data_IF_416247564726
#
_entry.id   IF_416247564726
#
_cell.length_a   1.000
_cell.length_b   1.000
_cell.length_c   1.000
_cell.angle_alpha   90.00
_cell.angle_beta   90.00
_cell.angle_gamma   90.00
#
_symmetry.space_group_name_H-M   'P 1'
#
loop_
_entity.id
_entity.type
_entity.pdbx_description
1 polymer ?
#
# COMPACT_ATOMS: atom_id res chain seq x y z
N UNK A 1 -29.66 13.44 -13.05
CA UNK A 1 -28.19 14.15 -12.27
C UNK A 1 -27.18 14.83 -13.27
N UNK A 2 -27.35 16.09 -13.14
CA UNK A 2 -26.02 17.04 -13.44
C UNK A 2 -25.06 16.72 -13.49
N UNK A 3 -23.92 16.97 -14.05
CA UNK A 3 -22.43 16.17 -14.22
C UNK A 3 -22.21 17.27 -13.09
N UNK A 4 -21.60 16.75 -12.21
CA UNK A 4 -20.44 17.51 -11.17
C UNK A 4 -19.07 17.70 -12.46
N UNK A 5 -18.30 19.23 -12.41
CA UNK A 5 -17.49 19.61 -13.02
C UNK A 5 -17.78 20.48 -14.57
N UNK A 6 -18.42 20.56 -15.17
CA UNK A 6 -19.05 20.69 -16.01
C UNK A 6 -18.32 19.71 -17.86
N UNK A 7 -17.60 19.01 -17.52
CA UNK A 7 -17.16 18.04 -17.97
C UNK A 7 -18.25 17.17 -18.71
N UNK A 8 -18.81 17.79 -20.22
CA UNK A 8 -19.69 16.72 -20.92
C UNK A 8 -19.03 15.42 -21.32
N UNK A 9 -19.67 14.77 -19.70
CA UNK A 9 -18.96 12.93 -19.76
C UNK A 9 -19.79 12.41 -20.77
N UNK A 10 -19.36 11.28 -21.18
CA UNK A 10 -20.75 10.33 -22.58
C UNK A 10 -21.51 9.71 -21.47
N UNK A 11 -22.69 10.02 -21.86
CA UNK A 11 -23.40 9.52 -21.03
C UNK A 11 -23.98 8.28 -20.96
N UNK A 12 -24.01 7.54 -22.18
CA UNK A 12 -23.66 6.18 -22.68
C UNK A 12 -22.84 5.26 -22.07
N UNK A 13 -21.40 5.68 -21.86
CA UNK A 13 -20.42 5.02 -21.06
C UNK A 13 -20.63 5.15 -19.66
N UNK A 14 -21.23 6.30 -18.91
CA UNK A 14 -20.94 6.53 -17.70
C UNK A 14 -22.31 5.48 -17.79
N UNK A 15 -23.26 5.39 -17.71
CA UNK A 15 -24.64 4.81 -17.57
C UNK A 15 -24.00 3.00 -17.64
N UNK A 16 -23.52 2.81 -18.69
CA UNK A 16 -23.01 1.44 -18.56
C UNK A 16 -22.11 0.89 -17.03
N UNK A 17 -21.07 1.94 -17.03
CA UNK A 17 -20.07 1.65 -15.85
C UNK A 17 -20.78 1.95 -14.68
N UNK A 18 -22.09 3.07 -14.70
CA UNK A 18 -22.65 2.89 -13.46
C UNK A 18 -23.55 1.55 -13.30
N UNK A 19 -24.18 0.95 -14.05
CA UNK A 19 -24.60 -0.29 -13.41
C UNK A 19 -24.25 -1.28 -13.62
N UNK A 20 -22.11 -0.97 -14.21
CA UNK A 20 -21.55 -2.09 -13.86
C UNK A 20 -20.96 -2.18 -12.42
N UNK A 21 -20.74 -1.09 -11.80
CA UNK A 21 -20.68 -0.78 -10.50
C UNK A 21 -21.23 -0.55 -9.37
N UNK A 22 -22.67 -0.55 -9.64
CA UNK A 22 -23.93 -0.72 -8.65
C UNK A 22 -24.03 -2.08 -8.90
N UNK A 23 -23.95 -2.74 -9.75
CA UNK A 23 -23.99 -4.51 -9.88
C UNK A 23 -23.27 -5.09 -8.97
N UNK A 24 -21.46 -4.52 -8.94
CA UNK A 24 -21.29 -5.49 -8.21
C UNK A 24 -21.07 -4.85 -6.59
N UNK A 25 -21.80 -3.96 -6.05
CA UNK A 25 -21.81 -3.53 -4.93
C UNK A 25 -23.19 -4.39 -4.81
N UNK A 26 -24.32 -4.63 -5.18
CA UNK A 26 -25.21 -5.25 -5.16
C UNK A 26 -25.33 -6.82 -4.64
N UNK A 27 -23.57 -7.50 -5.57
CA UNK A 27 -23.29 -8.40 -5.13
C UNK A 27 -22.50 -8.34 -4.02
N UNK A 28 -21.41 -7.90 -3.51
CA UNK A 28 -20.77 -7.53 -2.12
C UNK A 28 -22.14 -7.28 -1.35
N UNK A 29 -22.86 -6.93 -1.21
CA UNK A 29 -24.06 -6.70 -0.35
C UNK A 29 -24.94 -7.78 -0.04
N UNK A 30 -24.87 -9.27 -1.15
CA UNK A 30 -25.34 -10.07 -1.68
C UNK A 30 -23.93 -11.34 -0.34
N UNK A 31 -23.07 -11.08 -0.63
CA UNK A 31 -21.70 -11.55 0.27
C UNK A 31 -22.52 -11.54 1.65
N UNK A 32 -22.13 -10.25 2.46
CA UNK A 32 -22.18 -9.54 3.63
C UNK A 32 -23.11 -10.05 4.07
N UNK A 33 -24.51 -9.86 3.33
CA UNK A 33 -25.65 -10.47 3.60
C UNK A 33 -25.88 -12.40 4.40
N UNK A 34 -24.65 -13.24 3.32
CA UNK A 34 -24.80 -14.31 4.04
C UNK A 34 -23.52 -14.28 4.43
N UNK A 35 -22.52 -13.65 4.92
CA UNK A 35 -21.60 -13.49 6.11
C UNK A 35 -22.43 -13.21 7.51
N UNK A 36 -23.02 -12.34 7.26
CA UNK A 36 -24.49 -11.36 8.30
C UNK A 36 -24.45 -12.60 9.34
N UNK A 37 -24.29 -13.55 9.28
CA UNK A 37 -25.03 -14.67 10.19
C UNK A 37 -23.58 -15.31 11.12
N UNK A 38 -22.40 -15.48 10.36
CA UNK A 38 -21.74 -15.79 10.73
C UNK A 38 -20.66 -14.51 11.61
N UNK A 39 -21.38 -13.11 11.36
CA UNK A 39 -20.53 -12.20 12.34
C UNK A 39 -20.39 -12.26 13.87
N UNK A 40 -21.23 -12.45 13.85
CA UNK A 40 -21.38 -12.39 15.39
C UNK A 40 -20.48 -13.12 16.34
N UNK A 41 -20.44 -14.66 15.64
CA UNK A 41 -19.29 -15.60 16.18
C UNK A 41 -17.90 -15.26 15.58
N UNK A 42 -17.81 -14.46 14.72
CA UNK A 42 -16.40 -14.06 14.05
C UNK A 42 -16.01 -13.22 14.95
N UNK A 43 -16.93 -12.04 15.79
CA UNK A 43 -16.32 -11.04 16.15
C UNK A 43 -15.87 -11.69 18.03
N UNK A 44 -16.95 -12.37 18.34
CA UNK A 44 -16.60 -13.34 19.44
C UNK A 44 -15.23 -13.97 19.68
N UNK A 45 -15.29 -14.63 18.43
CA UNK A 45 -13.55 -15.16 18.57
C UNK A 45 -12.66 -14.27 18.03
N UNK A 46 -12.37 -12.77 17.84
CA UNK A 46 -11.80 -11.67 17.36
C UNK A 46 -11.58 -11.35 19.07
N UNK A 47 -12.39 -11.21 19.85
CA UNK A 47 -12.50 -10.71 21.39
C UNK A 47 -11.63 -11.90 21.90
N UNK A 48 -11.56 -12.81 21.58
CA UNK A 48 -10.87 -13.73 22.70
C UNK A 48 -9.45 -13.89 22.06
N UNK A 49 -9.21 -13.47 20.84
CA UNK A 49 -7.45 -13.28 20.61
C UNK A 49 -6.92 -12.45 21.40
N UNK A 50 -7.73 -11.01 22.02
CA UNK A 50 -7.44 -10.20 22.48
C UNK A 50 -6.40 -10.53 24.13
N UNK A 51 -6.84 -11.54 24.50
CA UNK A 51 -6.34 -12.07 26.05
C UNK A 51 -4.85 -11.84 25.17
N UNK A 52 -4.05 -12.32 24.14
CA UNK A 52 -2.51 -12.53 23.84
C UNK A 52 -1.77 -10.83 23.38
N UNK A 53 -2.71 -9.95 23.87
CA UNK A 53 -2.28 -8.88 23.54
C UNK A 53 -2.98 -7.72 23.03
N UNK A 54 -2.46 -6.37 22.81
CA UNK A 54 -3.07 -5.15 21.87
C UNK A 54 -2.37 -5.00 20.52
N UNK A 55 -1.43 -5.88 20.25
CA UNK A 55 -0.46 -6.36 19.16
C UNK A 55 -1.54 -6.79 18.14
N UNK A 56 -1.55 -8.23 18.70
CA UNK A 56 -3.09 -9.63 18.10
C UNK A 56 -3.68 -8.65 17.73
N UNK A 57 -4.37 -8.07 18.59
CA UNK A 57 -5.78 -7.22 18.08
C UNK A 57 -5.56 -6.01 16.68
N UNK A 58 -4.70 -5.27 17.31
CA UNK A 58 -4.62 -4.57 15.63
C UNK A 58 -3.98 -5.42 14.59
N UNK A 59 -3.06 -6.16 14.62
CA UNK A 59 -3.10 -7.52 13.36
C UNK A 59 -4.49 -8.10 12.58
N UNK A 60 -5.37 -8.28 13.57
CA UNK A 60 -6.52 -8.97 13.26
C UNK A 60 -7.56 -7.58 12.26
N UNK A 61 -7.46 -6.90 13.78
CA UNK A 61 -7.99 -5.36 12.62
C UNK A 61 -7.71 -4.66 11.10
N UNK A 62 -6.69 -4.88 10.65
CA UNK A 62 -5.50 -4.85 9.94
C UNK A 62 -6.29 -5.68 8.53
N UNK A 63 -6.48 -7.07 9.10
CA UNK A 63 -7.04 -7.97 8.49
C UNK A 63 -8.29 -7.71 8.20
N UNK A 64 -9.01 -7.80 8.91
CA UNK A 64 -10.20 -7.48 8.54
C UNK A 64 -10.49 -5.97 7.89
N UNK A 65 -10.00 -5.22 7.94
CA UNK A 65 -9.85 -4.00 7.42
C UNK A 65 -9.13 -4.29 5.72
N UNK A 66 -8.69 -5.11 5.54
CA UNK A 66 -8.25 -5.55 4.05
C UNK A 66 -9.19 -6.75 3.83
N UNK A 67 -9.85 -7.20 4.29
CA UNK A 67 -11.27 -8.07 3.69
C UNK A 67 -12.19 -6.86 3.48
N UNK A 68 -12.44 -6.02 4.16
CA UNK A 68 -13.59 -5.29 4.18
C UNK A 68 -13.19 -4.27 2.95
N UNK A 69 -12.51 -3.45 2.56
CA UNK A 69 -12.12 -2.97 1.24
C UNK A 69 -11.49 -3.61 0.23
N UNK A 70 -12.00 -5.31 0.03
CA UNK A 70 -11.94 -6.04 -1.18
C UNK A 70 -12.53 -5.50 -2.14
N UNK A 71 -13.79 -5.13 -2.18
CA UNK A 71 -14.52 -4.66 -3.48
C UNK A 71 -13.98 -2.87 -3.86
N UNK A 72 -13.06 -2.34 -2.61
CA UNK A 72 -12.70 -0.91 -3.32
C UNK A 72 -11.16 -1.88 -4.37
N UNK A 73 -10.38 -2.44 -3.91
CA UNK A 73 -9.54 -3.05 -4.51
C UNK A 73 -10.45 -3.87 -6.25
N UNK A 74 -10.85 -3.89 -6.43
CA UNK A 74 -11.67 -4.77 -7.10
C UNK A 74 -11.80 -3.96 -7.99
N UNK A 75 -12.41 -2.87 -7.80
CA UNK A 75 -12.75 -1.72 -8.71
C UNK A 75 -11.39 -0.78 -8.86
N UNK A 76 -10.83 -0.68 -8.15
CA UNK A 76 -9.65 0.10 -8.82
C UNK A 76 -8.96 -0.89 -9.90
N UNK A 77 -8.76 -2.26 -9.85
CA UNK A 77 -8.24 -2.92 -10.62
C UNK A 77 -8.86 -2.96 -11.88
N UNK A 78 -10.21 -3.11 -11.77
CA UNK A 78 -10.80 -2.75 -13.29
C UNK A 78 -10.82 -1.44 -14.18
N UNK A 79 -11.11 -0.51 -13.56
CA UNK A 79 -10.95 0.95 -13.73
C UNK A 79 -9.54 1.26 -14.23
N UNK A 80 -8.37 0.89 -13.33
CA UNK A 80 -7.01 0.80 -13.55
C UNK A 80 -6.71 0.23 -15.05
N UNK A 81 -7.28 -1.03 -15.39
CA UNK A 81 -7.22 -1.97 -16.22
C UNK A 81 -8.28 -0.93 -17.43
N UNK A 82 -9.10 -0.52 -17.79
CA UNK A 82 -10.12 0.04 -18.59
C UNK A 82 -9.33 1.40 -18.93
N UNK A 83 -8.64 2.17 -17.94
CA UNK A 83 -8.00 3.57 -18.28
C UNK A 83 -6.80 3.27 -19.55
N UNK A 84 -6.05 2.13 -18.46
CA UNK A 84 -4.71 1.38 -19.03
C UNK A 84 -5.04 0.86 -20.93
N UNK A 85 -5.63 0.65 -21.10
CA UNK A 85 -6.23 -0.39 -22.08
C UNK A 85 -6.53 1.12 -23.10
N UNK A 86 -7.19 1.90 -22.86
CA UNK A 86 -7.75 3.01 -23.59
C UNK A 86 -6.70 3.95 -23.63
N UNK A 87 -5.29 4.03 -22.87
CA UNK A 87 -4.27 4.73 -23.02
C UNK A 87 -3.46 3.96 -24.38
N UNK A 88 -3.21 2.61 -23.46
CA UNK A 88 -2.63 1.92 -24.92
C UNK A 88 -2.64 1.89 -26.07
N UNK A 89 -4.46 1.93 -26.42
CA UNK A 89 -4.83 1.91 -27.39
C UNK A 89 -4.70 3.15 -28.54
N UNK A 90 -4.93 4.34 -27.89
CA UNK A 90 -4.59 5.61 -28.08
C UNK A 90 -3.60 5.66 -28.51
N UNK A 91 -2.67 5.35 -27.81
CA UNK A 91 -0.52 5.45 -28.15
C UNK A 91 -0.44 4.34 -29.55
N UNK A 92 -1.06 3.50 -29.78
CA UNK A 92 -1.24 2.33 -30.46
C UNK A 92 -1.71 3.20 -31.84
N UNK A 93 -2.58 3.73 -32.09
CA UNK A 93 -3.19 4.84 -33.44
C UNK A 93 -2.69 5.93 -33.46
N UNK A 94 -1.62 6.66 -32.15
CA UNK A 94 -1.15 7.79 -32.43
C UNK A 94 0.29 7.53 -33.40
N UNK A 95 0.50 6.09 -33.58
CA UNK A 95 1.76 5.25 -33.96
C UNK A 95 1.11 4.92 -35.46
N UNK A 96 -0.01 4.66 -35.96
CA UNK A 96 -0.98 4.74 -36.94
C UNK A 96 -0.33 5.71 -37.64
N UNK A 97 -1.08 6.84 -37.02
CA UNK A 97 -0.43 8.32 -37.94
C UNK A 97 0.35 8.39 -37.93
N UNK A 98 1.24 7.89 -37.94
CA UNK A 98 2.91 8.40 -37.82
C UNK A 98 3.56 7.49 -39.20
N UNK A 99 2.45 6.75 -39.72
CA UNK A 99 3.18 5.77 -40.51
C UNK A 99 3.79 4.65 -39.91
N UNK A 100 3.82 4.64 -38.04
CA UNK A 100 4.80 3.08 -37.55
C UNK A 100 3.92 2.33 -37.08
N UNK A 101 4.48 1.15 -37.11
CA UNK A 101 3.72 -0.15 -36.19
C UNK A 101 4.34 -0.65 -35.36
N UNK A 102 4.38 -1.31 -34.06
CA UNK A 102 5.17 -1.80 -33.54
C UNK A 102 5.12 -3.44 -34.04
N UNK A 103 6.73 -3.75 -34.05
CA UNK A 103 7.16 -5.26 -34.19
C UNK A 103 7.65 -5.88 -32.72
N UNK A 104 6.18 -6.70 -32.82
CA UNK A 104 6.49 -7.85 -31.70
C UNK A 104 7.71 -8.51 -31.81
N UNK A 105 8.08 -9.42 -32.79
CA UNK A 105 8.87 -9.89 -33.13
C UNK A 105 10.50 -9.67 -32.98
N UNK A 106 10.65 -8.24 -33.37
CA UNK A 106 12.02 -7.49 -33.31
C UNK A 106 11.68 -6.28 -32.07
N UNK A 107 11.01 -6.78 -30.83
CA UNK A 107 10.59 -4.87 -30.32
C UNK A 107 11.02 -4.34 -30.71
N UNK A 108 10.51 -3.75 -31.84
CA UNK A 108 11.18 -2.09 -31.97
C UNK A 108 9.94 -1.64 -33.15
N UNK A 109 9.70 -0.53 -33.18
CA UNK A 109 8.92 0.45 -34.21
C UNK A 109 9.89 0.30 -35.20
N UNK A 110 8.83 0.10 -36.46
CA UNK A 110 9.23 -0.13 -38.03
C UNK A 110 8.52 1.16 -38.70
N UNK A 111 8.70 1.45 -39.72
CA UNK A 111 7.80 2.35 -40.52
C UNK A 111 7.00 1.49 -41.25
N UNK A 112 5.56 1.48 -41.29
CA UNK A 112 4.56 0.72 -42.20
C UNK A 112 3.88 1.47 -43.10
N UNK A 113 3.90 1.43 -44.12
CA UNK A 113 3.22 1.97 -45.25
C UNK A 113 1.27 1.56 -45.26
N UNK A 114 0.39 2.69 -44.95
CA UNK A 114 -1.00 2.18 -44.54
C UNK A 114 -1.65 3.38 -45.77
N UNK A 115 -3.00 2.37 -45.90
CA UNK A 115 -3.81 3.05 -47.22
C UNK A 115 -4.70 4.32 -46.27
N UNK A 116 -5.15 4.89 -47.05
CA UNK A 116 -6.07 5.99 -46.65
C UNK A 116 -7.60 5.54 -45.76
N UNK A 117 -8.04 4.72 -46.16
CA UNK A 117 -9.15 4.00 -45.39
C UNK A 117 -8.49 3.50 -44.35
N UNK A 118 -7.86 2.90 -44.32
CA UNK A 118 -6.67 2.22 -42.62
C UNK A 118 -7.10 3.69 -42.02
N UNK A 119 -6.30 4.84 -42.29
CA UNK A 119 -6.19 5.57 -41.51
C UNK A 119 -7.45 6.64 -40.99
N UNK A 120 -8.55 6.70 -41.97
CA UNK A 120 -9.98 7.51 -42.18
C UNK A 120 -10.52 6.57 -40.54
N UNK A 121 -10.65 5.11 -40.86
CA UNK A 121 -10.97 4.22 -39.40
C UNK A 121 -10.18 4.09 -38.19
N UNK A 122 -8.54 4.26 -38.49
CA UNK A 122 -8.24 4.79 -37.52
C UNK A 122 -8.42 6.14 -36.58
N UNK A 123 -8.61 7.04 -37.35
CA UNK A 123 -9.02 8.25 -36.94
C UNK A 123 -10.46 8.25 -36.37
N UNK A 124 -11.77 7.77 -36.96
CA UNK A 124 -12.92 7.38 -35.91
C UNK A 124 -12.36 6.89 -34.72
N UNK A 125 -11.84 5.88 -34.73
CA UNK A 125 -11.77 5.12 -33.65
C UNK A 125 -11.00 5.74 -32.60
N UNK A 126 -9.90 7.03 -32.94
CA UNK A 126 -9.06 7.48 -31.97
C UNK A 126 -10.26 8.47 -31.54
N UNK A 127 -11.12 9.21 -32.10
CA UNK A 127 -11.83 10.49 -32.00
C UNK A 127 -12.93 10.25 -30.81
N UNK A 128 -13.47 8.62 -30.91
CA UNK A 128 -14.52 7.89 -30.27
C UNK A 128 -13.35 8.01 -28.70
N UNK A 129 -12.27 7.52 -28.69
CA UNK A 129 -11.12 7.09 -27.68
C UNK A 129 -11.43 8.19 -26.74
N UNK A 130 -10.79 9.00 -27.55
CA UNK A 130 -10.40 10.30 -26.94
C UNK A 130 -11.40 11.08 -26.28
N UNK A 131 -12.68 11.08 -26.83
CA UNK A 131 -13.86 11.73 -26.05
C UNK A 131 -14.42 10.56 -24.85
N UNK A 132 -13.91 9.46 -24.75
CA UNK A 132 -14.65 8.46 -23.64
C UNK A 132 -13.21 8.62 -22.67
N UNK A 133 -12.35 9.02 -23.11
CA UNK A 133 -11.43 9.23 -22.08
C UNK A 133 -11.43 10.17 -21.01
N UNK A 134 -12.03 11.38 -21.07
CA UNK A 134 -12.14 12.00 -19.72
C UNK A 134 -13.38 11.07 -18.62
N UNK A 135 -14.44 10.63 -19.42
CA UNK A 135 -15.22 9.59 -18.49
C UNK A 135 -14.66 8.61 -17.50
N UNK A 136 -13.57 7.77 -18.84
CA UNK A 136 -12.70 6.82 -17.85
C UNK A 136 -12.14 7.19 -17.10
N UNK A 137 -11.07 8.58 -16.73
CA UNK A 137 -10.16 9.01 -16.32
C UNK A 137 -10.51 9.44 -14.90
N UNK A 138 -12.07 9.77 -14.92
CA UNK A 138 -13.07 10.29 -13.50
C UNK A 138 -12.80 8.84 -13.30
N UNK A 139 -13.39 8.35 -13.44
CA UNK A 139 -13.90 6.99 -12.70
C UNK A 139 -13.09 6.15 -12.02
N UNK A 140 -11.21 6.09 -12.96
CA UNK A 140 -10.00 5.87 -12.01
C UNK A 140 -9.56 6.69 -11.39
N UNK A 141 -9.70 7.92 -11.39
CA UNK A 141 -9.58 8.75 -10.10
C UNK A 141 -10.27 8.90 -8.92
N UNK A 142 -11.42 8.25 -9.04
CA UNK A 142 -12.45 8.36 -7.74
C UNK A 142 -11.87 7.05 -6.95
N UNK A 143 -11.95 5.83 -7.79
CA UNK A 143 -11.43 4.41 -7.19
C UNK A 143 -9.73 4.28 -6.36
N UNK A 144 -9.08 5.38 -7.29
CA UNK A 144 -7.42 5.86 -6.89
C UNK A 144 -7.41 6.07 -5.65
N UNK A 145 -8.40 7.07 -5.49
CA UNK A 145 -8.26 8.33 -4.32
C UNK A 145 -8.89 6.93 -3.07
N UNK A 146 -10.18 6.42 -3.30
CA UNK A 146 -10.66 5.58 -2.40
C UNK A 146 -9.64 4.70 -1.85
N UNK A 147 -8.76 4.00 -3.09
CA UNK A 147 -7.85 3.01 -2.44
C UNK A 147 -6.47 3.29 -1.86
N UNK A 148 -6.34 4.44 -2.63
CA UNK A 148 -4.87 5.37 -1.55
C UNK A 148 -5.47 5.70 -0.03
N UNK A 149 -6.84 5.85 -0.03
CA UNK A 149 -7.37 6.32 1.28
C UNK A 149 -7.40 4.88 2.19
N UNK A 150 -7.51 3.96 1.93
CA UNK A 150 -7.86 2.70 2.23
C UNK A 150 -6.40 1.81 2.76
N UNK A 151 -5.12 2.19 1.77
CA UNK A 151 -3.94 2.18 1.96
C UNK A 151 -3.50 3.04 2.99
N UNK A 152 -3.68 4.37 3.29
CA UNK A 152 -3.80 5.50 4.42
C UNK A 152 -4.08 4.87 5.47
N UNK A 153 -5.18 4.38 5.77
CA UNK A 153 -5.26 3.55 7.18
C UNK A 153 -4.77 2.79 7.35
N UNK A 154 -4.57 1.61 6.72
CA UNK A 154 -3.70 0.43 7.00
C UNK A 154 -2.32 0.94 7.41
N UNK A 155 -1.59 1.60 6.49
CA UNK A 155 -0.28 2.13 6.63
C UNK A 155 -0.43 2.87 8.24
N UNK A 156 -1.09 3.70 8.47
CA UNK A 156 -0.81 4.27 9.83
C UNK A 156 -1.72 2.85 10.99
N UNK A 157 -2.47 2.16 10.87
CA UNK A 157 -2.42 1.01 11.83
C UNK A 157 -1.01 0.33 11.95
N UNK A 158 -0.17 0.16 10.55
CA UNK A 158 1.26 -0.65 9.97
C UNK A 158 2.37 -0.09 11.03
N UNK A 159 2.07 1.33 11.46
CA UNK A 159 2.94 2.48 11.54
C UNK A 159 2.69 2.25 13.57
N UNK A 160 1.31 2.34 13.81
CA UNK A 160 1.20 2.36 15.25
C UNK A 160 1.70 0.77 16.17
N UNK A 161 1.59 -0.16 15.35
CA UNK A 161 2.05 -1.60 15.11
C UNK A 161 3.22 -1.69 15.89
N UNK A 162 4.15 -1.06 14.99
CA UNK A 162 5.42 -1.08 14.94
C UNK A 162 6.19 0.15 15.89
N UNK A 163 5.48 1.12 16.37
CA UNK A 163 5.63 1.77 17.47
C UNK A 163 5.32 1.00 18.76
N UNK A 164 4.33 0.31 18.93
CA UNK A 164 3.83 -0.49 19.59
C UNK A 164 5.13 -1.52 20.44
N UNK A 165 5.74 -2.11 19.58
CA UNK A 165 6.74 -3.46 18.96
C UNK A 165 8.06 -3.13 19.21
N UNK A 166 8.60 -1.78 18.60
CA UNK A 166 9.67 -1.26 18.72
C UNK A 166 9.71 -0.37 20.00
N UNK A 167 8.64 -0.06 20.93
CA UNK A 167 8.80 0.66 22.56
C UNK A 167 8.98 -0.44 23.18
N UNK A 168 10.18 -0.24 24.43
CA UNK A 168 9.61 -1.66 25.68
C UNK A 168 9.09 -0.82 26.34
N UNK A 169 7.57 -0.85 26.11
CA UNK A 169 7.22 -0.33 27.06
C UNK A 169 6.40 -0.59 28.70
N UNK A 170 6.81 -1.94 28.42
CA UNK A 170 6.92 -2.96 29.52
C UNK A 170 8.49 -2.46 30.90
N UNK A 171 9.59 -2.10 29.93
CA UNK A 171 11.09 -1.77 30.31
C UNK A 171 10.52 0.16 31.54
N UNK A 172 9.87 0.75 30.36
CA UNK A 172 9.06 2.40 30.39
C UNK A 172 8.73 2.47 31.89
N UNK A 173 7.60 1.36 31.39
CA UNK A 173 6.60 1.46 32.59
C UNK A 173 7.11 0.92 34.35
N UNK A 174 8.07 -0.11 34.06
CA UNK A 174 8.69 -0.72 35.13
C UNK A 174 9.90 0.62 35.81
N UNK A 175 10.11 1.44 35.21
CA UNK A 175 10.95 2.60 35.77
C UNK A 175 10.23 3.29 36.37
N UNK A 176 9.18 3.57 35.57
CA UNK A 176 8.21 4.62 36.17
C UNK A 176 7.72 3.82 37.59
N UNK A 177 7.22 3.08 37.89
CA UNK A 177 6.44 2.65 39.11
C UNK A 177 7.46 2.25 40.05
N UNK A 178 8.75 1.71 39.90
CA UNK A 178 10.06 0.95 40.42
C UNK A 178 10.97 1.24 40.36
N UNK A 179 11.54 2.40 39.81
CA UNK A 179 12.70 2.46 39.04
C UNK A 179 14.00 1.63 39.67
N UNK A 180 13.74 1.67 40.97
CA UNK A 180 14.56 0.35 41.63
C UNK A 180 15.10 -1.16 41.17
N UNK A 181 14.26 -1.56 40.39
CA UNK A 181 13.90 -2.35 39.94
C UNK A 181 14.59 -2.75 38.29
N UNK A 182 14.81 -1.59 37.49
CA UNK A 182 16.20 -1.42 36.06
C UNK A 182 17.11 -1.27 36.78
N UNK A 183 17.73 -2.30 36.64
CA UNK A 183 19.01 -2.52 37.05
C UNK A 183 19.70 -1.87 35.50
N UNK A 184 20.55 -0.98 36.03
CA UNK A 184 21.26 -0.68 35.05
C UNK A 184 22.82 -0.84 34.65
N UNK A 185 23.72 0.01 34.60
CA UNK A 185 25.13 -0.76 34.10
C UNK A 185 26.12 -0.97 36.19
N UNK A 186 26.71 -1.67 36.18
CA UNK A 186 27.38 -1.95 37.36
C UNK A 186 29.12 -1.51 37.59
N UNK A 187 28.92 -0.05 37.77
CA UNK A 187 30.00 0.49 38.73
C UNK A 187 31.25 0.01 39.71
N UNK A 188 32.25 -0.65 39.39
CA UNK A 188 32.98 -1.08 40.57
C UNK A 188 34.13 0.00 41.26
N UNK A 189 34.12 0.39 42.45
CA UNK A 189 35.17 1.37 42.28
C UNK A 189 36.29 0.46 43.57
N UNK A 190 37.51 0.63 43.49
CA UNK A 190 38.20 0.06 44.11
C UNK A 190 38.30 0.82 45.80
N UNK A 191 37.87 -0.05 46.94
CA UNK A 191 37.95 0.71 47.88
C UNK A 191 39.76 0.51 48.51
N UNK A 192 39.98 -0.39 48.42
CA UNK A 192 41.58 -0.35 49.21
C UNK A 192 42.41 -1.89 48.38
N UNK A 193 43.95 -1.25 48.05
CA UNK A 193 44.68 -2.37 47.61
C UNK A 193 45.78 -2.46 48.28
N UNK A 194 45.56 -3.11 49.55
CA UNK A 194 46.76 -2.98 50.57
C UNK A 194 47.80 -3.93 50.19
N UNK A 195 48.70 -3.17 49.61
CA UNK A 195 50.09 -3.91 49.45
C UNK A 195 50.99 -5.53 50.52
N UNK A 196 49.97 -5.64 51.95
CA UNK A 196 50.33 -7.01 52.42
C UNK A 196 49.52 -8.07 52.29
N UNK A 197 47.98 -7.75 52.23
CA UNK A 197 47.89 -8.77 51.78
C UNK A 197 46.89 -9.07 50.13
N UNK A 198 47.26 -10.01 49.64
CA UNK A 198 46.86 -10.16 48.24
C UNK A 198 44.85 -10.82 47.77
N UNK A 199 44.28 -9.62 48.26
CA UNK A 199 43.12 -9.47 48.37
C UNK A 199 42.72 -8.06 47.37
N UNK A 200 41.59 -8.01 46.39
CA UNK A 200 41.45 -6.77 46.09
C UNK A 200 40.07 -6.57 46.52
N UNK A 201 39.39 -5.23 47.34
CA UNK A 201 38.67 -5.33 47.56
C UNK A 201 37.56 -4.47 46.64
N UNK A 202 36.90 -4.90 45.97
CA UNK A 202 35.77 -4.18 44.71
C UNK A 202 34.61 -3.67 45.62
N UNK A 203 34.11 -2.04 45.61
CA UNK A 203 32.70 -2.23 46.30
C UNK A 203 31.67 -1.83 44.61
N UNK A 204 30.45 -3.13 44.38
CA UNK A 204 30.12 -3.05 43.24
C UNK A 204 28.88 -1.87 44.11
N UNK A 205 28.65 -0.46 42.72
CA UNK A 205 27.54 -0.15 43.01
C UNK A 205 26.59 -0.27 41.41
N UNK A 206 25.35 -1.19 41.72
CA UNK A 206 24.52 -0.61 40.61
C UNK A 206 23.94 0.77 40.13
N UNK A 207 24.36 1.35 38.97
CA UNK A 207 23.50 2.44 38.65
C UNK A 207 22.11 2.43 37.43
N UNK A 208 21.41 3.37 37.80
CA UNK A 208 20.21 3.16 36.69
C UNK A 208 20.56 3.94 35.35
N UNK A 209 19.83 3.17 34.77
CA UNK A 209 20.05 3.34 33.62
C UNK A 209 19.17 5.04 33.21
N UNK A 210 20.26 5.78 32.55
CA UNK A 210 19.56 7.11 32.45
C UNK A 210 18.27 7.21 31.07
N UNK A 211 17.86 7.96 31.37
CA UNK A 211 16.18 7.61 30.31
C UNK A 211 16.36 7.66 28.79
N UNK A 212 17.39 8.64 28.55
CA UNK A 212 18.33 9.02 27.16
C UNK A 212 19.32 7.50 26.12
N UNK A 213 19.63 6.98 27.44
CA UNK A 213 20.44 5.66 27.04
C UNK A 213 19.47 4.50 26.55
N UNK A 214 18.21 4.64 27.47
CA UNK A 214 17.42 3.62 26.77
C UNK A 214 16.69 4.12 25.72
N UNK A 215 16.47 5.42 25.38
CA UNK A 215 15.91 5.97 23.94
C UNK A 215 16.68 6.08 22.83
N UNK A 216 18.00 5.98 23.29
CA UNK A 216 19.17 5.53 22.17
C UNK A 216 19.50 3.83 21.92
N UNK A 217 18.95 2.59 23.16
CA UNK A 217 18.96 1.61 22.35
C UNK A 217 17.15 1.16 21.49
N UNK A 218 15.84 2.13 21.80
CA UNK A 218 14.97 1.89 21.17
C UNK A 218 15.05 2.48 19.68
N UNK A 219 15.97 3.73 19.49
CA UNK A 219 16.39 4.48 18.29
C UNK A 219 16.96 3.21 17.40
N UNK A 220 18.05 2.31 18.05
CA UNK A 220 18.32 1.12 17.45
C UNK A 220 17.81 0.62 16.68
N UNK A 221 16.20 0.14 17.34
CA UNK A 221 15.59 -0.91 16.71
C UNK A 221 14.45 0.12 15.68
N UNK A 222 14.47 1.40 15.69
CA UNK A 222 13.27 2.03 14.74
C UNK A 222 14.07 2.01 13.64
N UNK A 223 15.61 1.94 13.36
CA UNK A 223 16.10 1.88 11.78
C UNK A 223 15.51 0.87 10.62
N UNK A 224 14.64 1.01 10.17
CA UNK A 224 13.99 0.77 8.90
C UNK A 224 14.96 0.12 8.95
N UNK A 225 14.72 -1.26 7.83
CA UNK A 225 14.83 -2.12 6.97
C UNK A 225 15.06 -1.46 5.82
N UNK A 226 16.32 -0.94 4.74
CA UNK A 226 15.93 -0.05 4.24
C UNK A 226 15.37 -0.42 2.93
N UNK A 227 13.92 -0.38 3.00
CA UNK A 227 13.04 -1.01 1.50
C UNK A 227 13.74 0.28 0.46
N UNK A 228 13.63 -0.12 -0.50
CA UNK A 228 13.68 0.58 -1.91
C UNK A 228 12.72 0.70 -1.91
N UNK A 229 11.31 1.71 -1.84
CA UNK A 229 10.16 1.88 -1.70
C UNK A 229 10.27 2.55 -3.25
N UNK A 230 9.13 2.79 -3.89
CA UNK A 230 8.94 3.30 -5.00
C UNK A 230 9.66 4.85 -5.04
N UNK A 231 10.01 5.44 -5.81
CA UNK A 231 10.15 7.16 -5.90
C UNK A 231 8.90 7.93 -6.14
N UNK A 232 9.04 8.78 -5.68
CA UNK A 232 7.55 9.52 -6.15
C UNK A 232 6.76 9.60 -7.59
N UNK A 233 8.30 9.79 -8.23
CA UNK A 233 8.06 10.13 -9.36
C UNK A 233 7.78 8.65 -10.10
N UNK A 234 8.14 7.42 -10.05
CA UNK A 234 7.85 6.56 -10.51
C UNK A 234 6.23 5.83 -10.04
N UNK A 235 5.92 6.25 -9.14
CA UNK A 235 4.08 6.15 -8.76
C UNK A 235 3.65 7.30 -8.91
N UNK A 236 3.64 8.40 -9.31
CA UNK A 236 3.17 9.38 -10.57
C UNK A 236 2.77 8.93 -11.81
N UNK A 237 4.40 8.75 -12.10
CA UNK A 237 4.33 7.52 -14.06
C UNK A 237 3.29 6.31 -13.34
N UNK A 238 3.08 5.57 -12.74
CA UNK A 238 2.41 4.74 -12.65
C UNK A 238 1.16 5.13 -12.65
N UNK A 239 0.58 5.89 -11.65
CA UNK A 239 -0.73 6.51 -11.65
C UNK A 239 -1.05 6.85 -13.18
N UNK A 240 -0.33 7.88 -13.59
CA UNK A 240 -0.79 8.24 -15.19
C UNK A 240 -0.61 7.39 -16.45
N UNK A 241 0.14 6.15 -16.09
CA UNK A 241 -0.23 5.50 -16.92
C UNK A 241 -1.11 3.41 -16.74
N UNK A 242 -1.96 4.07 -15.89
CA UNK A 242 -3.28 3.15 -15.04
C UNK A 242 -2.49 1.60 -14.60
N UNK A 243 -1.24 1.44 -14.34
CA UNK A 243 -0.56 0.37 -13.28
C UNK A 243 -0.81 0.16 -12.15
N UNK A 244 -1.12 -0.90 -12.28
CA UNK A 244 -1.82 -1.31 -10.83
C UNK A 244 -0.39 -0.81 -9.91
N UNK A 245 -1.25 -0.17 -8.39
CA UNK A 245 -0.03 -0.08 -7.03
C UNK A 245 -0.41 -1.25 -6.53
N UNK A 246 1.34 -1.99 -6.43
CA UNK A 246 0.90 -2.91 -5.30
C UNK A 246 2.21 -2.52 -4.33
N UNK A 247 1.71 -2.19 -2.87
CA UNK A 247 2.86 -1.78 -1.61
C UNK A 247 3.07 -2.89 -1.37
N UNK A 248 3.15 -4.25 -1.65
CA UNK A 248 3.36 -5.65 -1.47
C UNK A 248 4.59 -6.34 -2.07
N UNK A 249 4.06 -6.36 -3.42
CA UNK A 249 5.27 -6.53 -4.69
C UNK A 249 6.33 -5.81 -4.56
N UNK A 250 7.44 -6.26 -4.10
CA UNK A 250 9.15 -6.05 -4.65
C UNK A 250 9.21 -5.91 -6.02
N UNK A 251 9.92 -4.60 -6.80
CA UNK A 251 9.76 -4.29 -7.95
C UNK A 251 10.49 -5.73 -9.02
N UNK A 252 11.19 -6.53 -8.43
CA UNK A 252 11.96 -7.46 -9.38
C UNK A 252 10.62 -8.63 -9.27
N UNK A 253 9.70 -9.05 -8.62
CA UNK A 253 9.07 -10.03 -9.30
C UNK A 253 7.95 -9.29 -9.96
N UNK A 254 7.55 -7.79 -9.96
CA UNK A 254 6.54 -6.96 -11.14
C UNK A 254 7.45 -7.13 -12.62
N UNK A 255 8.35 -6.84 -12.47
CA UNK A 255 9.41 -6.55 -13.92
C UNK A 255 9.18 -8.31 -14.45
N UNK A 256 9.45 -9.30 -13.50
CA UNK A 256 9.76 -10.75 -14.40
C UNK A 256 7.54 -10.90 -14.49
N UNK A 257 6.60 -10.46 -14.46
CA UNK A 257 5.53 -10.54 -14.27
C UNK A 257 5.05 -9.91 -15.82
N UNK A 258 5.53 -8.49 -15.79
CA UNK A 258 5.39 -8.05 -17.71
C UNK A 258 6.24 -8.57 -18.48
N UNK A 259 7.61 -9.07 -18.16
CA UNK A 259 8.28 -9.73 -19.06
C UNK A 259 7.64 -11.19 -19.82
N UNK A 260 6.56 -11.56 -19.05
CA UNK A 260 6.43 -12.74 -19.78
C UNK A 260 4.46 -12.51 -20.12
N UNK A 261 4.09 -11.61 -20.39
CA UNK A 261 2.82 -11.27 -20.83
C UNK A 261 3.16 -10.11 -22.03
N UNK A 262 3.77 -9.49 -22.48
CA UNK A 262 4.53 -8.47 -23.97
C UNK A 262 5.48 -9.90 -24.20
#
# INVERSE_FOLDING_TARGET
MGAPAGLKLNAQLTNFLGHFFIYHIYLWTGYLSFLRNAMPSLLWWCSMVGVLGISAQICLLMDLLSMLTLHIYCFYVYAAKIFGLQVYMMGSLWRLFRGKKWNVLRSRVDSAVYSTDQLFVGTLFFTVLLFLLPTTALYYSVFTLLRLAALAVQGCLAWILNVIMTVPVFTLALKLLRPKLVAGNVKFTVKHAMPEKKYLMLHMQTCQVPLQDLLKITQAFFLPVPQKGLTWMELMTHLATGQLIYPWVEPHMAAKSQKKVD
#
